data_IF_672384612674
#
_entry.id   IF_672384612674
#
_cell.length_a   1.000
_cell.length_b   1.000
_cell.length_c   1.000
_cell.angle_alpha   90.00
_cell.angle_beta   90.00
_cell.angle_gamma   90.00
#
_symmetry.space_group_name_H-M   'P 1'
#
loop_
_entity.id
_entity.type
_entity.pdbx_description
1 polymer ?
#
# COMPACT_ATOMS: atom_id res chain seq x y z
N UNK A 1 12.24 11.33 -21.07
CA UNK A 1 11.05 12.27 -20.49
C UNK A 1 11.19 12.90 -19.11
N UNK A 2 10.66 13.93 -19.28
CA UNK A 2 10.31 14.48 -17.87
C UNK A 2 9.94 13.69 -16.78
N UNK A 3 10.40 13.57 -15.74
CA UNK A 3 9.73 12.77 -14.32
C UNK A 3 8.42 13.04 -14.43
N UNK A 4 7.17 12.38 -14.11
CA UNK A 4 5.77 12.51 -13.88
C UNK A 4 5.53 12.42 -12.05
N UNK A 5 4.62 12.81 -11.80
CA UNK A 5 4.23 12.20 -10.18
C UNK A 5 4.00 10.80 -10.20
N UNK A 6 3.32 10.39 -11.03
CA UNK A 6 2.72 8.98 -11.23
C UNK A 6 3.88 7.60 -10.80
N UNK A 7 5.08 8.40 -11.33
CA UNK A 7 6.29 6.99 -10.78
C UNK A 7 6.89 7.55 -9.41
N UNK A 8 6.35 8.18 -8.11
CA UNK A 8 6.92 7.89 -7.17
C UNK A 8 5.52 7.39 -5.69
N UNK A 9 4.85 6.52 -6.01
CA UNK A 9 3.62 5.73 -5.07
C UNK A 9 4.78 5.13 -4.62
N UNK A 10 4.90 5.36 -3.58
CA UNK A 10 5.19 4.19 -2.26
C UNK A 10 5.33 2.74 -2.77
N UNK A 11 6.07 1.99 -2.63
CA UNK A 11 5.39 0.52 -3.40
C UNK A 11 4.71 -0.16 -2.42
N UNK A 12 3.31 0.54 -2.91
CA UNK A 12 2.49 -0.60 -2.18
C UNK A 12 1.71 -1.89 -2.66
N UNK A 13 1.61 -2.62 -1.24
CA UNK A 13 1.33 -4.26 -1.97
C UNK A 13 -0.07 -4.08 -3.20
N UNK A 14 -0.44 -3.49 -3.04
CA UNK A 14 -1.69 -3.25 -4.10
C UNK A 14 -1.93 -2.27 -4.29
N UNK A 15 -1.72 -1.62 -5.82
CA UNK A 15 -2.34 -0.67 -6.17
C UNK A 15 -3.88 -0.28 -6.52
N UNK A 16 -4.74 0.21 -5.59
CA UNK A 16 -6.37 0.42 -5.31
C UNK A 16 -6.60 1.17 -6.25
N UNK A 17 -6.04 1.69 -6.84
CA UNK A 17 -6.48 2.75 -8.41
C UNK A 17 -7.04 1.83 -9.00
N UNK A 18 -6.65 0.94 -9.35
CA UNK A 18 -6.69 0.01 -10.94
C UNK A 18 -8.12 -1.02 -10.41
N UNK A 19 -9.01 -0.91 -9.90
CA UNK A 19 -10.15 -1.81 -9.22
C UNK A 19 -10.73 -1.99 -10.59
N UNK A 20 -10.99 -3.66 -10.61
CA UNK A 20 -12.18 -4.29 -11.18
C UNK A 20 -12.96 -4.44 -10.71
N UNK A 21 -14.41 -4.89 -10.77
CA UNK A 21 -15.64 -4.62 -10.97
C UNK A 21 -15.36 -6.69 -9.67
N UNK A 22 -14.57 -7.37 -10.40
CA UNK A 22 -14.42 -8.54 -9.53
C UNK A 22 -12.90 -8.53 -8.65
N UNK A 23 -12.20 -8.01 -8.53
CA UNK A 23 -11.45 -7.59 -6.97
C UNK A 23 -11.98 -7.72 -6.12
N UNK A 24 -11.24 -8.41 -4.89
CA UNK A 24 -11.61 -9.07 -3.98
C UNK A 24 -11.13 -8.06 -2.89
N UNK A 25 -11.65 -7.45 -2.13
CA UNK A 25 -11.33 -6.59 -0.76
C UNK A 25 -11.30 -7.51 -0.25
N UNK A 26 -10.59 -7.02 1.37
CA UNK A 26 -10.30 -7.47 2.81
C UNK A 26 -10.50 -6.74 3.99
N UNK A 27 -10.08 -7.21 4.88
CA UNK A 27 -9.86 -6.16 6.34
C UNK A 27 -8.14 -5.81 5.91
N UNK A 28 -7.49 -6.42 5.63
CA UNK A 28 -6.40 -6.17 5.84
C UNK A 28 -6.13 -5.03 4.97
N UNK A 29 -6.61 -4.67 3.60
CA UNK A 29 -6.37 -3.59 2.92
C UNK A 29 -6.93 -2.37 3.47
N UNK A 30 -7.46 -2.50 5.03
CA UNK A 30 -7.72 -0.81 5.32
C UNK A 30 -6.00 -0.68 5.29
N UNK A 31 -5.30 -1.38 5.91
CA UNK A 31 -3.96 -0.83 6.50
C UNK A 31 -3.10 -0.15 4.98
N UNK A 32 -3.56 -1.01 3.76
CA UNK A 32 -2.49 -0.06 2.66
C UNK A 32 -3.59 1.17 2.30
N UNK A 33 -4.77 0.87 2.26
CA UNK A 33 -5.84 1.87 2.05
C UNK A 33 -5.61 3.42 2.88
N UNK A 34 -4.83 2.95 4.06
CA UNK A 34 -4.86 3.82 5.12
C UNK A 34 -3.23 4.60 5.12
N UNK A 35 -2.57 4.05 4.61
CA UNK A 35 -1.32 4.64 3.80
C UNK A 35 -1.23 5.30 2.61
N UNK A 36 -1.38 4.70 2.04
CA UNK A 36 -2.27 5.45 0.77
C UNK A 36 -2.93 6.70 0.86
N UNK A 37 -3.86 6.71 1.49
CA UNK A 37 -4.54 7.94 2.02
C UNK A 37 -3.89 9.04 2.53
N UNK A 38 -3.11 8.38 3.73
CA UNK A 38 -1.69 9.60 4.46
C UNK A 38 -1.09 10.00 3.15
N UNK A 39 -0.12 9.19 2.69
CA UNK A 39 0.49 9.69 1.24
C UNK A 39 -0.04 10.65 0.40
N UNK A 40 -1.25 10.71 -0.07
CA UNK A 40 -2.19 11.67 -0.83
C UNK A 40 -2.02 12.44 -0.35
N UNK A 41 -2.52 12.94 0.91
CA UNK A 41 -2.90 13.75 1.87
C UNK A 41 -1.80 15.06 1.69
N UNK A 42 -0.61 14.23 1.76
CA UNK A 42 1.13 15.04 2.32
C UNK A 42 1.14 15.49 0.30
N UNK A 43 1.03 14.66 -0.43
CA UNK A 43 1.21 15.38 -1.34
C UNK A 43 0.21 15.82 -2.27
N UNK A 44 -0.49 16.33 -1.44
CA UNK A 44 -1.84 16.82 -2.06
C UNK A 44 -2.65 16.75 -3.13
N UNK A 45 -3.02 15.57 -3.29
CA UNK A 45 -4.04 15.01 -4.27
C UNK A 45 -5.31 14.38 -3.85
N UNK A 46 -5.80 15.56 -3.50
CA UNK A 46 -7.18 15.74 -3.21
C UNK A 46 -8.43 14.80 -3.36
N UNK A 47 -8.16 14.37 -5.11
CA UNK A 47 -9.05 13.75 -6.16
C UNK A 47 -8.44 12.23 -5.50
N UNK A 48 -8.05 11.54 -5.07
CA UNK A 48 -6.93 10.72 -5.01
C UNK A 48 -7.53 10.10 -3.64
N UNK A 49 -7.06 11.23 -2.68
CA UNK A 49 -7.34 11.10 -1.03
C UNK A 49 -8.85 11.10 -0.57
N UNK A 50 -10.10 11.94 -1.32
CA UNK A 50 -11.26 11.64 -1.59
C UNK A 50 -11.88 10.05 -2.06
N UNK A 51 -10.86 9.80 -3.06
CA UNK A 51 -11.37 8.31 -3.46
C UNK A 51 -10.70 7.42 -2.28
N UNK A 52 -9.85 7.12 -1.63
CA UNK A 52 -9.13 6.91 -0.80
C UNK A 52 -10.25 6.96 0.70
N UNK A 53 -10.02 7.56 1.31
CA UNK A 53 -11.13 7.80 2.05
C UNK A 53 -12.55 7.34 2.05
N UNK A 54 -13.37 7.52 0.56
CA UNK A 54 -14.71 6.50 0.68
C UNK A 54 -14.75 5.11 0.90
N UNK A 55 -13.34 4.25 0.05
CA UNK A 55 -13.26 3.12 -0.50
C UNK A 55 -13.30 2.80 1.73
N UNK A 56 -12.15 3.43 1.95
CA UNK A 56 -11.84 2.52 3.71
C UNK A 56 -12.67 2.86 4.40
N UNK A 57 -13.74 4.12 4.32
CA UNK A 57 -14.89 4.46 5.15
C UNK A 57 -16.01 3.25 5.07
N UNK A 58 -16.05 2.40 3.77
CA UNK A 58 -17.21 1.72 3.04
C UNK A 58 -16.68 0.31 3.27
N UNK A 59 -15.65 -0.07 3.77
CA UNK A 59 -14.42 -1.22 4.10
C UNK A 59 -14.48 -1.12 5.76
N UNK A 60 -14.70 -0.22 6.76
CA UNK A 60 -15.15 -0.08 7.80
C UNK A 60 -16.34 -0.59 7.77
N UNK A 61 -17.39 -0.36 7.66
CA UNK A 61 -19.07 -0.28 7.44
C UNK A 61 -19.05 -1.92 7.36
N UNK A 62 -18.68 -2.20 5.62
CA UNK A 62 -18.89 -3.64 5.44
C UNK A 62 -17.86 -5.35 6.18
N UNK A 63 -17.23 -4.47 7.36
CA UNK A 63 -16.42 -5.18 8.08
C UNK A 63 -16.93 -5.09 9.27
N UNK A 64 -17.94 -4.24 9.70
CA UNK A 64 -18.52 -3.67 10.72
C UNK A 64 -17.53 -3.74 11.60
N UNK A 65 -16.16 -3.16 11.56
CA UNK A 65 -14.80 -2.52 11.96
C UNK A 65 -15.57 -0.83 12.56
N UNK A 66 -16.58 -0.45 12.72
CA UNK A 66 -17.23 1.39 12.42
C UNK A 66 -16.50 1.53 13.82
N UNK A 67 -16.61 0.77 14.67
CA UNK A 67 -16.11 1.05 16.75
C UNK A 67 -14.60 1.26 16.84
N UNK A 68 -14.10 0.87 15.76
CA UNK A 68 -12.46 0.92 15.68
C UNK A 68 -11.91 2.28 15.51
N UNK A 69 -11.09 2.77 16.52
CA UNK A 69 -10.82 5.01 16.73
C UNK A 69 -10.20 4.99 15.27
N UNK A 70 -9.83 3.86 14.66
CA UNK A 70 -8.92 4.19 13.32
C UNK A 70 -10.11 4.73 12.29
N UNK A 71 -11.12 4.47 12.16
CA UNK A 71 -12.44 4.82 11.65
C UNK A 71 -12.57 6.46 11.15
N UNK A 72 -12.84 7.19 12.43
CA UNK A 72 -13.00 8.61 12.46
C UNK A 72 -11.66 9.18 12.24
N UNK A 73 -10.65 8.43 12.01
CA UNK A 73 -9.33 9.06 11.41
C UNK A 73 -9.33 8.84 10.16
N UNK A 74 -9.57 7.97 9.53
CA UNK A 74 -9.78 8.35 8.38
C UNK A 74 -10.85 9.16 7.57
N UNK A 75 -12.10 9.36 8.55
CA UNK A 75 -13.08 10.14 7.99
C UNK A 75 -12.26 12.10 7.95
N UNK A 76 -11.18 12.04 9.14
CA UNK A 76 -11.41 13.57 9.63
C UNK A 76 -10.15 13.33 9.16
N UNK A 77 -9.29 12.84 8.60
CA UNK A 77 -7.73 12.97 8.03
C UNK A 77 -7.87 14.44 6.76
N UNK A 78 -6.96 15.68 7.75
CA UNK A 78 -6.00 16.40 6.46
C UNK A 78 -5.23 16.56 6.69
N UNK A 79 -4.18 15.70 7.13
CA UNK A 79 -3.03 15.25 7.10
C UNK A 79 -2.50 14.08 7.38
N UNK A 80 -1.07 13.31 6.05
CA UNK A 80 -0.80 12.12 6.37
C UNK A 80 -0.13 11.60 7.74
N UNK A 81 0.73 12.12 8.39
CA UNK A 81 1.61 12.09 9.09
C UNK A 81 0.68 11.62 10.34
N UNK A 82 -0.51 13.10 10.59
CA UNK A 82 -1.45 12.33 11.88
C UNK A 82 -2.44 11.13 11.57
N UNK A 83 -2.90 11.12 10.21
CA UNK A 83 -3.28 9.46 10.06
C UNK A 83 -2.63 8.92 10.32
N UNK A 84 -1.67 8.83 9.97
CA UNK A 84 -0.56 7.35 10.32
C UNK A 84 -0.11 7.19 12.17
N UNK A 85 -0.05 8.69 12.47
CA UNK A 85 -0.28 8.62 14.08
C UNK A 85 -1.17 7.38 14.30
N UNK A 86 -2.79 8.01 14.01
CA UNK A 86 -3.72 7.46 14.58
C UNK A 86 -4.15 5.99 13.98
N UNK A 87 -3.37 5.28 13.32
CA UNK A 87 -3.12 4.30 12.56
C UNK A 87 -2.20 2.93 13.41
N UNK A 88 -1.49 3.83 14.31
CA UNK A 88 -0.31 2.84 14.89
C UNK A 88 0.71 2.93 14.27
N UNK A 89 1.21 3.71 13.17
CA UNK A 89 2.63 3.78 12.71
C UNK A 89 3.35 4.90 13.54
N UNK A 90 4.85 4.39 14.15
CA UNK A 90 5.28 5.00 14.63
C UNK A 90 6.84 5.01 14.17
N UNK A 91 7.57 6.21 14.20
CA UNK A 91 8.92 6.56 13.54
C UNK A 91 10.18 5.22 14.41
N UNK A 92 9.91 5.69 15.90
CA UNK A 92 10.59 4.30 16.75
C UNK A 92 9.98 3.63 17.82
N UNK A 93 9.42 2.43 17.62
CA UNK A 93 8.35 1.42 18.56
C UNK A 93 8.90 1.26 19.48
N UNK A 94 8.77 1.31 20.57
CA UNK A 94 8.59 0.63 21.56
C UNK A 94 8.58 -1.03 21.90
N UNK A 95 9.76 -1.82 22.66
CA UNK A 95 9.50 -3.06 22.33
C UNK A 95 8.19 -3.86 23.02
N UNK A 96 7.36 -2.48 23.57
CA UNK A 96 6.41 -3.33 24.25
C UNK A 96 5.39 -2.88 23.18
N UNK A 97 5.42 -2.30 22.25
CA UNK A 97 4.32 -1.79 21.47
C UNK A 97 4.43 -2.62 19.90
N UNK A 98 3.70 -3.56 20.35
CA UNK A 98 3.67 -4.68 19.32
C UNK A 98 2.86 -3.77 17.98
N UNK A 99 2.02 -2.87 17.63
CA UNK A 99 1.65 -2.24 16.25
C UNK A 99 2.41 -1.47 16.12
N UNK A 100 2.81 -0.80 16.64
CA UNK A 100 3.80 0.21 16.59
C UNK A 100 5.22 -0.74 15.69
N UNK A 101 5.98 -1.97 16.33
CA UNK A 101 6.40 -2.57 15.38
C UNK A 101 6.06 -2.91 14.14
N UNK A 102 4.80 -3.75 13.75
CA UNK A 102 4.37 -4.57 12.65
C UNK A 102 4.05 -3.40 11.67
N UNK A 103 4.29 -1.79 12.17
CA UNK A 103 4.14 -0.76 11.14
C UNK A 103 5.72 -0.70 10.91
N UNK A 104 6.67 -0.71 11.41
CA UNK A 104 8.28 -0.51 11.40
C UNK A 104 8.82 -1.50 10.29
N UNK A 105 8.26 -2.47 10.99
CA UNK A 105 8.53 -3.34 10.06
C UNK A 105 8.27 -3.88 8.48
N UNK A 106 6.69 -3.17 8.47
CA UNK A 106 6.01 -3.18 7.15
C UNK A 106 6.91 -2.08 6.35
N UNK A 107 7.17 -1.05 7.18
CA UNK A 107 7.83 0.06 6.19
C UNK A 107 8.91 -0.30 5.72
N UNK A 108 9.71 -0.72 6.65
CA UNK A 108 11.12 -1.23 6.14
C UNK A 108 11.24 -1.98 4.57
N UNK A 109 10.28 -3.11 4.98
CA UNK A 109 9.99 -4.19 4.03
C UNK A 109 9.46 -3.53 2.78
N UNK A 110 8.79 -2.22 2.41
CA UNK A 110 8.16 -1.60 1.74
C UNK A 110 9.74 -0.55 1.19
N UNK A 111 9.87 -0.31 1.73
CA UNK A 111 11.22 0.53 1.30
C UNK A 111 12.25 0.20 0.80
N UNK A 112 12.60 -0.99 0.79
CA UNK A 112 13.66 -1.90 -0.07
C UNK A 112 13.73 -1.76 -1.65
N UNK A 113 12.21 -2.32 -1.85
CA UNK A 113 12.03 -1.97 -3.75
C UNK A 113 12.29 -0.74 -4.05
N UNK A 114 11.03 0.45 -3.62
CA UNK A 114 11.30 1.69 -3.73
C UNK A 114 12.11 2.72 -4.43
N UNK A 115 13.35 2.19 -3.72
CA UNK A 115 14.33 3.98 -3.80
C UNK A 115 15.73 3.69 -4.72
N UNK A 116 16.26 2.66 -5.03
CA UNK A 116 17.73 2.61 -5.55
C UNK A 116 17.60 1.17 -6.45
N UNK A 117 16.92 0.46 -6.75
CA UNK A 117 16.57 -0.90 -7.03
C UNK A 117 16.52 -1.58 -8.68
N UNK A 118 15.59 -0.44 -9.17
CA UNK A 118 15.41 -0.46 -10.65
C UNK A 118 14.73 -1.93 -10.88
N UNK A 119 14.19 -2.62 -10.18
CA UNK A 119 13.00 -3.71 -9.86
C UNK A 119 11.94 -2.82 -10.40
N UNK A 120 11.42 -1.62 -10.36
CA UNK A 120 10.07 -1.20 -10.98
C UNK A 120 10.04 -1.11 -12.24
N UNK A 121 11.30 -1.04 -12.97
CA UNK A 121 11.76 -0.99 -14.22
C UNK A 121 12.17 -2.30 -14.97
N UNK A 122 11.95 -3.13 -14.16
CA UNK A 122 12.69 -4.56 -15.03
C UNK A 122 14.31 -5.21 -15.03
N UNK A 123 15.06 -3.46 -14.56
CA UNK A 123 16.31 -3.29 -15.07
C UNK A 123 17.17 -2.84 -13.67
N UNK A 124 17.92 -3.43 -12.84
CA UNK A 124 18.86 -2.81 -12.28
C UNK A 124 20.09 -2.26 -11.99
N UNK A 125 20.28 -2.00 -13.66
CA UNK A 125 20.98 -1.32 -14.19
C UNK A 125 20.21 0.16 -14.70
N UNK A 126 19.03 0.18 -15.11
CA UNK A 126 18.97 1.64 -15.95
C UNK A 126 19.24 2.90 -15.37
N UNK A 127 19.58 3.08 -13.50
CA UNK A 127 20.01 4.18 -13.37
C UNK A 127 20.97 4.88 -14.27
N UNK A 128 21.75 3.94 -15.57
CA UNK A 128 22.48 5.20 -16.43
C UNK A 128 21.83 5.94 -17.40
N UNK A 129 21.59 7.09 -16.72
CA UNK A 129 20.91 8.23 -18.02
C UNK A 129 21.73 8.68 -19.08
N UNK A 130 22.95 7.81 -18.43
CA UNK A 130 24.08 8.50 -19.34
C UNK A 130 24.83 7.64 -20.15
N UNK A 131 24.21 6.10 -20.26
CA UNK A 131 25.13 5.20 -20.72
C UNK A 131 23.76 4.35 -21.62
N UNK A 132 23.79 4.57 -22.87
CA UNK A 132 22.81 3.80 -24.12
C UNK A 132 23.00 2.66 -23.95
N UNK A 133 23.63 1.44 -23.90
CA UNK A 133 23.31 0.06 -23.91
C UNK A 133 24.43 -0.50 -22.62
N UNK A 134 23.54 -1.77 -22.06
CA UNK A 134 24.78 -2.85 -21.48
C UNK A 134 25.17 -3.70 -22.81
N UNK A 135 26.38 -3.43 -22.23
CA UNK A 135 27.42 -4.35 -22.82
C UNK A 135 26.67 -5.96 -22.95
N UNK A 136 26.85 -6.13 -24.87
CA UNK A 136 26.53 -7.96 -24.44
C UNK A 136 26.64 -8.83 -23.22
N UNK A 137 28.37 -8.61 -23.10
CA UNK A 137 28.97 -9.77 -22.22
C UNK A 137 27.91 -9.66 -20.79
N UNK A 138 27.59 -8.51 -20.53
CA UNK A 138 27.57 -8.22 -19.03
C UNK A 138 25.46 -8.30 -18.89
N UNK A 139 24.78 -8.65 -19.90
CA UNK A 139 23.58 -8.89 -20.37
C UNK A 139 22.90 -10.16 -19.14
N UNK A 140 23.19 -11.35 -19.45
CA UNK A 140 22.97 -12.07 -18.75
C UNK A 140 23.31 -12.16 -17.18
N UNK A 141 24.31 -10.99 -16.51
CA UNK A 141 24.51 -10.86 -15.28
C UNK A 141 23.61 -9.59 -14.42
N UNK A 142 22.85 -9.26 -15.65
CA UNK A 142 22.17 -7.81 -15.54
C UNK A 142 20.60 -8.47 -15.04
N UNK A 143 20.26 -9.39 -16.16
CA UNK A 143 19.04 -10.10 -16.10
C UNK A 143 18.78 -10.84 -14.78
N UNK A 144 19.94 -11.88 -14.40
CA UNK A 144 19.98 -12.58 -13.28
C UNK A 144 20.21 -11.28 -12.21
N UNK A 145 20.64 -10.41 -11.82
CA UNK A 145 20.45 -9.09 -10.60
C UNK A 145 19.33 -8.99 -10.70
N UNK A 146 18.74 -8.74 -11.78
CA UNK A 146 16.98 -8.24 -11.96
C UNK A 146 16.17 -9.03 -11.34
N UNK A 147 16.27 -10.41 -11.82
CA UNK A 147 15.39 -11.24 -11.49
C UNK A 147 15.43 -12.03 -9.92
N UNK A 148 16.85 -11.48 -9.47
CA UNK A 148 16.90 -11.99 -7.89
C UNK A 148 16.42 -10.85 -6.67
N UNK A 149 16.54 -9.87 -7.54
CA UNK A 149 15.62 -8.26 -6.88
C UNK A 149 14.09 -8.31 -6.92
N UNK A 150 13.63 -8.92 -8.13
CA UNK A 150 12.22 -9.51 -8.04
C UNK A 150 11.58 -10.38 -7.26
N UNK A 151 12.20 -11.72 -7.32
CA UNK A 151 12.24 -12.23 -6.26
C UNK A 151 12.13 -12.07 -4.53
N UNK A 152 13.02 -11.06 -4.03
CA UNK A 152 13.46 -10.13 -3.35
C UNK A 152 12.17 -9.54 -2.98
N UNK A 153 11.79 -8.45 -4.06
CA UNK A 153 10.74 -8.13 -3.76
C UNK A 153 9.40 -8.36 -3.37
N UNK A 154 9.25 -9.59 -4.36
CA UNK A 154 7.83 -10.72 -4.39
C UNK A 154 7.90 -11.14 -2.48
N UNK A 155 8.64 -11.70 -2.23
CA UNK A 155 9.09 -11.89 -1.11
C UNK A 155 8.67 -10.90 0.14
N UNK A 156 9.03 -9.47 0.24
CA UNK A 156 8.94 -8.78 0.94
C UNK A 156 7.54 -8.27 0.44
N UNK A 157 6.49 -8.46 -0.46
CA UNK A 157 5.28 -8.56 -0.79
C UNK A 157 4.78 -9.24 0.21
N UNK A 158 4.87 -10.15 0.07
CA UNK A 158 4.16 -11.40 0.85
C UNK A 158 3.63 -11.64 2.44
N UNK A 159 5.52 -11.00 2.85
CA UNK A 159 5.61 -10.64 4.35
C UNK A 159 4.46 -9.66 5.16
N UNK A 160 4.82 -8.17 3.97
CA UNK A 160 3.60 -7.26 4.24
C UNK A 160 2.57 -7.49 4.26
N UNK A 161 1.94 -8.10 3.46
CA UNK A 161 0.84 -8.62 3.52
C UNK A 161 0.20 -9.30 5.01
N UNK A 162 1.41 -10.27 5.21
CA UNK A 162 1.14 -11.11 6.62
C UNK A 162 1.01 -10.06 8.12
N UNK A 163 2.17 -8.85 7.40
CA UNK A 163 2.08 -7.67 8.52
C UNK A 163 1.35 -6.73 8.79
N UNK A 164 0.37 -6.41 7.45
CA UNK A 164 -1.23 -6.14 7.18
C UNK A 164 -2.14 -6.72 7.94
N UNK A 165 -2.32 -7.88 7.75
CA UNK A 165 -2.83 -8.88 9.01
C UNK A 165 -2.91 -8.79 10.39
N UNK A 166 -1.58 -8.65 10.77
CA UNK A 166 -1.34 -8.45 12.08
C UNK A 166 -1.50 -7.19 12.33
N UNK A 167 -1.39 -6.51 11.88
CA UNK A 167 -2.09 -4.85 12.18
C UNK A 167 -3.57 -4.60 12.38
N UNK A 168 -4.23 -4.86 11.36
CA UNK A 168 -5.65 -4.70 11.36
C UNK A 168 -6.11 -5.42 12.84
N UNK A 169 -5.54 -6.90 12.69
CA UNK A 169 -5.88 -7.74 14.40
C UNK A 169 -5.76 -7.00 15.45
N UNK A 170 -4.20 -6.11 15.26
CA UNK A 170 -3.54 -5.30 16.67
C UNK A 170 -4.97 -3.97 16.65
N UNK A 171 -5.48 -3.77 15.92
CA UNK A 171 -6.28 -2.51 15.78
C UNK A 171 -7.53 -3.18 16.09
N UNK A 172 -8.07 -4.15 16.46
CA UNK A 172 -9.25 -5.01 17.00
C UNK A 172 -9.81 -5.69 16.84
N UNK A 173 -9.85 -5.67 14.83
CA UNK A 173 -10.08 -6.71 14.03
C UNK A 173 -10.53 -8.02 14.73
N UNK A 174 -11.98 -8.75 15.06
CA UNK A 174 -11.81 -9.86 15.41
C UNK A 174 -11.48 -11.25 14.10
N UNK A 175 -10.96 -12.12 14.78
CA UNK A 175 -10.23 -13.22 14.45
C UNK A 175 -11.13 -13.80 12.93
N UNK A 176 -12.58 -14.11 13.01
CA UNK A 176 -13.69 -14.08 12.79
C UNK A 176 -13.66 -13.39 11.43
N UNK A 177 -13.71 -12.33 11.35
CA UNK A 177 -13.71 -11.50 10.60
C UNK A 177 -12.10 -10.92 9.92
N UNK A 178 -11.36 -10.97 9.87
CA UNK A 178 -10.41 -11.34 8.98
C UNK A 178 -10.25 -12.07 7.53
N UNK A 179 -10.89 -13.12 7.49
CA UNK A 179 -11.12 -14.08 6.61
C UNK A 179 -12.44 -13.37 5.49
N UNK A 180 -13.25 -12.24 5.71
CA UNK A 180 -14.11 -11.69 5.02
C UNK A 180 -13.58 -10.92 3.72
N UNK A 181 -14.50 -11.18 2.98
CA UNK A 181 -14.52 -11.02 1.20
C UNK A 181 -15.22 -10.23 0.90
N UNK A 182 -14.97 -8.98 -0.06
CA UNK A 182 -15.99 -8.00 -0.92
C UNK A 182 -15.53 -8.08 -1.53
N UNK A 183 -16.52 -8.08 -3.08
CA UNK A 183 -15.84 -7.38 -3.96
C UNK A 183 -16.28 -5.93 -4.79
N UNK A 184 -15.42 -5.91 -5.58
CA UNK A 184 -15.84 -4.10 -5.80
C UNK A 184 -17.61 -3.98 -6.38
N UNK A 185 -17.69 -4.83 -6.59
CA UNK A 185 -19.37 -5.12 -7.31
C UNK A 185 -20.04 -4.89 -6.22
N UNK A 186 -19.95 -5.88 -5.28
CA UNK A 186 -20.78 -5.66 -3.60
C UNK A 186 -20.59 -4.18 -3.14
N UNK A 187 -19.69 -4.03 -3.06
CA UNK A 187 -19.79 -1.98 -2.46
C UNK A 187 -20.15 -1.34 -3.26
N UNK A 188 -20.15 -0.69 -4.73
CA UNK A 188 -20.94 -0.24 -5.71
C UNK A 188 -22.35 -0.27 -5.36
N UNK A 189 -22.90 -2.09 -5.84
CA UNK A 189 -24.22 -2.13 -5.24
C UNK A 189 -25.16 -1.65 -3.68
N UNK A 190 -23.70 -1.06 -2.84
CA UNK A 190 -24.06 -1.15 -1.38
C UNK A 190 -24.19 0.53 -1.44
N UNK A 191 -23.94 1.16 -2.72
CA UNK A 191 -24.29 2.68 -3.14
C UNK A 191 -22.75 3.16 -2.99
N UNK A 192 -21.62 2.69 -3.00
CA UNK A 192 -20.04 3.20 -3.33
C UNK A 192 -19.95 3.90 -4.69
N UNK A 193 -19.83 5.12 -4.51
CA UNK A 193 -18.91 5.46 -6.15
C UNK A 193 -17.95 5.36 -6.70
N UNK A 194 -17.49 4.00 -7.17
CA UNK A 194 -16.26 3.76 -7.23
C UNK A 194 -15.63 4.51 -8.68
N UNK A 195 -14.90 5.48 -8.66
CA UNK A 195 -14.21 5.58 -9.46
C UNK A 195 -13.24 4.58 -10.20
N UNK A 196 -13.49 4.15 -11.24
CA UNK A 196 -12.96 3.33 -12.15
C UNK A 196 -11.71 4.48 -13.20
N UNK A 197 -10.53 4.16 -12.75
CA UNK A 197 -10.06 4.57 -13.57
C UNK A 197 -9.74 3.61 -15.26
N UNK A 198 -9.49 4.60 -16.06
CA UNK A 198 -9.60 3.63 -17.36
C UNK A 198 -7.89 3.03 -17.66
N UNK A 199 -7.55 2.05 -17.86
CA UNK A 199 -6.62 1.52 -18.04
C UNK A 199 -5.81 2.06 -19.07
#
# INVERSE_FOLDING_TARGET
MPWTADQATPFVPSDFCNLDPTSILKPMDLVTIGADLAWMLDVKREDLAGWYRTLGLALFERFGLTRLPQRPAFADAVQGADLMRALGAVDIPDWSNGLGRAWAFREHLLALPSHVSGVLEGHPFQLSVSHQEMPPPLRPMAEDVADHMLKHSGAAKEIARKLDWTIIGLWGCPLERLELKVTVAELAASGLEIQTFEP
#
